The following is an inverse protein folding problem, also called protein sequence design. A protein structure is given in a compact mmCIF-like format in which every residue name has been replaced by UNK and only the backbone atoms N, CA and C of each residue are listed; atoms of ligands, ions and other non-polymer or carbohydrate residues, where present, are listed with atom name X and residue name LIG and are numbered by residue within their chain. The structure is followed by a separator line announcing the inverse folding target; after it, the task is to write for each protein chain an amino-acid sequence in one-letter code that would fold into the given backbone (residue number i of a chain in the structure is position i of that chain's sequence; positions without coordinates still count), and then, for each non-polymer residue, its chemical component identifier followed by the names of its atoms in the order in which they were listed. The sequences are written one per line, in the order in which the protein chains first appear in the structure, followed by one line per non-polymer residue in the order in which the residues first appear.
data_IF_649390502570
#
_entry.id   IF_649390502570
#
_cell.length_a   1.000
_cell.length_b   1.000
_cell.length_c   1.000
_cell.angle_alpha   90.00
_cell.angle_beta   90.00
_cell.angle_gamma   90.00
#
_symmetry.space_group_name_H-M   'P 1'
#
loop_
_entity.id
_entity.type
_entity.pdbx_description
1 polymer ?
#
# COMPACT_ATOMS: atom_id res chain seq x y z
N UNK A 1 -20.07 2.07 -6.92
CA UNK A 1 -19.15 3.27 -6.07
C UNK A 1 -17.56 3.09 -6.21
N UNK A 2 -16.86 3.73 -6.96
CA UNK A 2 -15.60 3.35 -7.21
C UNK A 2 -14.78 4.11 -6.33
N UNK A 3 -14.23 3.23 -5.31
CA UNK A 3 -13.28 3.48 -4.05
C UNK A 3 -11.96 4.07 -4.66
N UNK A 4 -11.13 5.22 -4.80
CA UNK A 4 -9.61 5.46 -5.63
C UNK A 4 -8.92 5.27 -4.27
N UNK A 5 -7.99 4.06 -4.79
CA UNK A 5 -6.54 3.90 -3.73
C UNK A 5 -5.43 4.53 -4.26
N UNK A 6 -4.80 5.43 -3.61
CA UNK A 6 -3.40 5.77 -3.75
C UNK A 6 -2.36 5.05 -2.79
N UNK A 7 -1.43 4.76 -3.72
CA UNK A 7 -0.43 4.32 -3.10
C UNK A 7 1.14 5.19 -3.18
N UNK A 8 1.96 5.52 -2.30
CA UNK A 8 2.86 6.37 -2.24
C UNK A 8 4.07 5.68 -1.75
N UNK A 9 5.23 5.61 -2.75
CA UNK A 9 6.76 4.92 -1.63
C UNK A 9 7.24 6.10 -0.71
N UNK A 10 6.97 5.18 0.26
CA UNK A 10 7.62 5.99 1.17
C UNK A 10 9.61 5.55 1.08
N UNK A 11 9.75 4.95 0.92
CA UNK A 11 10.98 4.11 1.63
C UNK A 11 11.08 2.66 0.58
N UNK A 12 12.30 2.25 0.31
CA UNK A 12 12.30 1.21 -0.48
C UNK A 12 13.99 0.41 0.27
N UNK A 13 14.03 -0.84 0.79
CA UNK A 13 15.11 -1.53 0.46
C UNK A 13 15.48 -2.61 0.00
N UNK A 14 16.50 -3.17 -0.20
CA UNK A 14 16.97 -4.54 -0.53
C UNK A 14 15.38 -5.58 -0.18
N UNK A 15 15.52 -5.52 1.28
CA UNK A 15 14.45 -6.41 1.83
C UNK A 15 13.30 -6.20 2.39
N UNK A 16 12.98 -4.64 2.10
CA UNK A 16 11.77 -4.36 2.45
C UNK A 16 11.22 -2.96 1.98
N UNK A 17 9.88 -3.06 1.63
CA UNK A 17 9.57 -1.84 1.09
C UNK A 17 8.47 -1.13 1.61
N UNK A 18 8.18 0.14 2.16
CA UNK A 18 7.54 1.08 2.95
C UNK A 18 6.66 1.76 1.88
N UNK A 19 5.24 1.58 1.90
CA UNK A 19 4.28 2.28 1.26
C UNK A 19 3.27 3.13 1.86
N UNK A 20 2.94 4.48 1.43
CA UNK A 20 1.74 4.92 2.41
C UNK A 20 0.62 4.66 1.39
N UNK A 21 -0.63 4.42 2.22
CA UNK A 21 -1.78 4.06 1.15
C UNK A 21 -3.22 4.89 2.23
N UNK A 22 -3.78 5.24 1.09
CA UNK A 22 -5.03 6.00 1.44
C UNK A 22 -6.13 6.03 0.56
N UNK A 23 -7.24 7.00 0.62
CA UNK A 23 -8.15 7.42 -0.35
C UNK A 23 -7.53 8.73 -1.58
N UNK A 24 -6.73 10.01 -0.29
CA UNK A 24 -5.70 10.81 -1.01
C UNK A 24 -4.95 11.06 -0.43
N UNK A 25 -3.69 11.95 -0.67
CA UNK A 25 -2.89 12.30 0.31
C UNK A 25 -2.82 12.93 1.80
N UNK A 26 -3.91 13.28 2.51
CA UNK A 26 -4.90 14.08 3.62
C UNK A 26 -4.49 12.91 4.82
N UNK A 27 -5.43 11.90 3.90
CA UNK A 27 -5.73 10.51 4.89
C UNK A 27 -4.95 9.32 4.18
N UNK A 28 -3.77 8.98 4.58
CA UNK A 28 -2.82 8.03 4.37
C UNK A 28 -2.31 7.03 5.77
N UNK A 29 -2.56 5.89 5.31
CA UNK A 29 -1.91 4.64 6.67
C UNK A 29 -0.70 4.74 5.92
N UNK A 30 0.44 3.40 6.71
CA UNK A 30 1.37 3.20 6.33
C UNK A 30 1.11 2.19 5.97
N UNK A 31 2.14 0.66 5.02
CA UNK A 31 2.35 -0.13 4.43
C UNK A 31 3.39 -1.02 4.54
N UNK A 32 4.22 -1.83 5.31
CA UNK A 32 5.24 -2.52 4.70
C UNK A 32 4.94 -3.38 4.20
N UNK A 33 5.79 -4.28 3.32
CA UNK A 33 6.03 -5.78 2.72
C UNK A 33 7.65 -6.08 3.00
N UNK A 34 7.70 -7.22 3.51
CA UNK A 34 9.45 -7.43 3.29
C UNK A 34 8.99 -8.28 2.11
N UNK A 35 9.90 -7.84 1.65
CA UNK A 35 10.22 -8.79 -0.04
C UNK A 35 10.78 -10.30 0.11
N UNK A 36 11.63 -10.48 0.79
CA UNK A 36 12.11 -12.03 1.61
C UNK A 36 10.54 -12.94 2.19
N UNK A 37 10.08 -12.38 2.96
CA UNK A 37 9.60 -13.50 4.01
C UNK A 37 7.66 -12.63 3.19
N UNK A 38 7.56 -12.28 2.20
CA UNK A 38 6.39 -11.59 1.82
C UNK A 38 5.23 -11.43 3.00
N UNK A 39 5.42 -10.85 3.88
CA UNK A 39 4.57 -10.03 4.99
C UNK A 39 4.16 -9.05 4.49
N UNK A 40 2.84 -8.80 4.67
CA UNK A 40 2.84 -7.17 4.92
C UNK A 40 2.39 -6.98 6.68
N UNK A 41 2.87 -5.63 6.99
CA UNK A 41 3.03 -5.12 8.38
C UNK A 41 2.26 -3.84 7.98
N UNK A 42 1.35 -3.49 8.84
CA UNK A 42 0.41 -2.00 9.19
C UNK A 42 1.49 -1.48 10.07
N UNK A 43 1.98 -0.44 9.47
CA UNK A 43 2.87 0.68 10.60
C UNK A 43 1.92 1.86 10.81
N UNK A 44 1.05 2.39 10.25
CA UNK A 44 0.14 3.26 10.89
C UNK A 44 -1.25 3.22 10.23
N UNK A 45 -2.17 2.75 10.90
CA UNK A 45 -3.73 2.81 10.11
C UNK A 45 -4.18 4.76 9.72
N UNK A 46 -5.23 4.34 9.08
CA UNK A 46 -5.74 5.54 8.39
C UNK A 46 -6.27 6.57 9.81
N UNK A 47 -6.13 7.69 9.60
CA UNK A 47 -6.35 8.48 11.02
C UNK A 47 -7.74 8.79 11.14
N UNK A 48 -8.95 8.69 10.23
CA UNK A 48 -9.87 9.15 9.87
C UNK A 48 -10.86 7.33 10.24
N UNK A 49 -11.51 7.48 11.34
CA UNK A 49 -12.50 6.05 12.00
C UNK A 49 -13.98 6.09 11.29
N UNK A 50 -13.65 6.82 9.84
CA UNK A 50 -15.17 6.66 9.13
C UNK A 50 -14.72 6.07 7.56
N UNK A 51 -13.59 6.16 7.93
CA UNK A 51 -12.91 5.59 6.52
C UNK A 51 -12.30 4.24 6.86
N UNK A 52 -13.03 2.56 6.26
CA UNK A 52 -12.81 1.75 6.62
C UNK A 52 -11.18 1.52 6.00
N UNK A 53 -10.56 1.46 7.36
CA UNK A 53 -8.78 0.98 7.03
C UNK A 53 -8.17 -0.02 6.48
N UNK A 54 -9.10 -1.36 6.83
CA UNK A 54 -8.97 -2.78 6.76
C UNK A 54 -9.40 -2.43 5.31
N UNK A 55 -10.53 -1.64 4.32
CA UNK A 55 -10.57 -2.11 2.76
C UNK A 55 -9.31 -1.64 2.15
N UNK A 56 -9.20 0.33 2.59
CA UNK A 56 -7.71 0.10 1.64
C UNK A 56 -6.35 -0.54 2.13
N UNK A 57 -6.31 -1.21 3.17
CA UNK A 57 -5.21 -2.09 3.46
C UNK A 57 -5.15 -3.15 3.00
N UNK A 58 -5.82 -3.77 2.21
CA UNK A 58 -6.27 -5.60 1.44
C UNK A 58 -5.96 -4.78 0.35
N UNK A 59 -6.68 -3.64 -0.65
CA UNK A 59 -5.85 -3.06 -1.62
C UNK A 59 -4.71 -3.09 -1.46
N UNK A 60 -3.81 -1.89 -0.57
CA UNK A 60 -2.89 -1.99 -1.07
C UNK A 60 -1.92 -3.08 -1.24
N UNK A 61 -2.61 -3.88 -0.15
CA UNK A 61 -1.58 -5.23 -0.02
C UNK A 61 -1.31 -6.19 -1.34
N UNK A 62 -2.98 -6.43 -1.71
CA UNK A 62 -3.04 -6.51 -3.27
C UNK A 62 -2.38 -6.20 -4.16
N UNK A 63 -2.69 -4.90 -4.55
CA UNK A 63 -1.41 -4.26 -5.59
C UNK A 63 -0.15 -4.20 -5.23
N UNK A 64 0.43 -4.42 -4.27
CA UNK A 64 2.08 -4.88 -3.56
C UNK A 64 2.36 -6.38 -3.98
N UNK A 65 1.42 -7.15 -3.87
CA UNK A 65 1.34 -8.48 -4.03
C UNK A 65 1.52 -8.77 -5.60
N UNK A 66 0.62 -7.99 -6.63
CA UNK A 66 0.71 -7.87 -7.67
C UNK A 66 2.37 -7.56 -8.34
N UNK A 67 2.68 -6.26 -7.66
CA UNK A 67 3.90 -6.06 -8.14
C UNK A 67 4.94 -7.02 -7.72
N UNK A 68 4.92 -7.66 -6.77
CA UNK A 68 5.75 -8.25 -6.47
C UNK A 68 5.78 -9.68 -7.19
N UNK A 69 5.14 -10.52 -7.43
CA UNK A 69 5.27 -11.94 -7.99
C UNK A 69 4.49 -11.51 -9.35
N UNK A 70 3.93 -10.43 -9.98
CA UNK A 70 3.46 -10.59 -11.59
C UNK A 70 4.88 -9.43 -12.21
N UNK A 71 5.47 -8.61 -11.75
CA UNK A 71 6.15 -6.93 -12.19
C UNK A 71 7.28 -7.44 -11.89
N UNK A 72 7.54 -8.60 -11.25
CA UNK A 72 8.71 -8.69 -11.54
C UNK A 72 9.87 -8.21 -10.07
N UNK A 73 8.90 -7.80 -8.82
CA UNK A 73 9.57 -6.81 -7.66
C UNK A 73 9.96 -5.41 -8.12
N UNK A 74 9.11 -4.91 -8.97
CA UNK A 74 9.30 -3.58 -9.55
C UNK A 74 8.35 -2.57 -8.73
N UNK A 75 8.62 -1.79 -7.81
CA UNK A 75 7.28 -0.91 -7.25
C UNK A 75 7.56 0.68 -7.36
N UNK A 76 6.51 1.03 -8.10
CA UNK A 76 6.87 2.38 -8.63
C UNK A 76 6.57 3.51 -7.47
N UNK A 77 6.89 4.62 -7.51
CA UNK A 77 6.94 5.59 -6.57
C UNK A 77 5.76 6.19 -6.24
N UNK A 78 4.90 6.32 -7.49
CA UNK A 78 3.14 6.57 -6.91
C UNK A 78 2.86 5.56 -7.78
N UNK A 79 1.62 5.50 -7.21
CA UNK A 79 0.45 4.30 -8.16
C UNK A 79 -1.17 4.61 -7.46
N UNK A 80 -1.76 5.06 -8.50
CA UNK A 80 -3.25 5.04 -7.97
C UNK A 80 -4.15 4.08 -8.86
N UNK A 81 -5.06 3.66 -8.27
CA UNK A 81 -6.25 2.89 -9.08
C UNK A 81 -7.40 2.95 -8.28
N UNK A 82 -8.73 2.61 -9.32
CA UNK A 82 -10.01 2.82 -8.70
C UNK A 82 -10.22 1.25 -8.45
N UNK A 83 -11.23 0.96 -7.88
CA UNK A 83 -11.59 -0.01 -7.06
C UNK A 83 -13.21 -0.39 -6.64
#
# INVERSE_FOLDING_TARGET
MASYVLLLKEYEDDETVVYKFGPNEEIMGKIELNKITRKFSELESLPDQNIPSKFYFDRAAQRLTVCLVREGSIFPEKTAFES
#
